data_IF_165535501927
#
_entry.id   IF_165535501927
#
_cell.length_a   1.000
_cell.length_b   1.000
_cell.length_c   1.000
_cell.angle_alpha   90.00
_cell.angle_beta   90.00
_cell.angle_gamma   90.00
#
_symmetry.space_group_name_H-M   'P 1'
#
loop_
_entity.id
_entity.type
_entity.pdbx_description
1 polymer ?
#
# COMPACT_ATOMS: atom_id res chain seq x y z
N UNK A 1 7.23 -13.51 13.76
CA UNK A 1 6.52 -12.44 13.22
C UNK A 1 6.00 -11.34 13.62
N UNK A 2 6.63 -9.66 14.07
CA UNK A 2 5.68 -9.04 14.81
C UNK A 2 5.17 -8.09 13.10
N UNK A 3 4.19 -8.47 13.44
CA UNK A 3 2.99 -7.74 12.59
C UNK A 3 2.37 -6.24 13.00
N UNK A 4 2.40 -6.35 14.37
CA UNK A 4 2.12 -4.60 14.97
C UNK A 4 2.56 -4.86 16.25
N UNK A 5 2.48 -3.42 16.34
CA UNK A 5 2.87 -2.78 17.80
C UNK A 5 1.87 -1.85 18.36
N UNK A 6 1.51 -1.57 19.54
CA UNK A 6 0.74 -0.67 20.04
C UNK A 6 1.73 0.06 21.68
N UNK A 7 1.47 0.81 21.71
CA UNK A 7 2.71 0.93 23.09
C UNK A 7 2.87 2.88 22.90
N UNK A 8 3.51 3.15 24.17
CA UNK A 8 3.79 4.18 23.77
C UNK A 8 5.11 4.69 23.58
N UNK A 9 5.34 6.23 22.99
CA UNK A 9 6.78 6.66 22.81
C UNK A 9 7.32 6.92 23.95
N UNK A 10 8.73 6.02 23.95
CA UNK A 10 9.47 6.23 24.69
C UNK A 10 10.31 7.22 24.46
N UNK A 11 10.62 7.34 22.83
CA UNK A 11 12.18 8.10 22.39
C UNK A 11 11.67 8.12 21.01
N UNK A 12 11.85 9.25 20.62
CA UNK A 12 12.16 9.99 18.99
C UNK A 12 13.97 10.42 19.13
N UNK A 13 14.14 9.22 17.91
CA UNK A 13 15.37 9.61 16.90
C UNK A 13 15.16 10.18 15.80
N UNK A 14 16.13 10.53 14.89
CA UNK A 14 16.01 11.21 13.51
C UNK A 14 15.57 10.30 12.67
N UNK A 15 15.72 8.99 12.21
CA UNK A 15 14.94 7.72 11.48
C UNK A 15 14.54 7.00 12.58
N UNK A 16 14.17 6.51 14.05
CA UNK A 16 13.51 5.58 14.13
C UNK A 16 12.65 6.03 15.44
N UNK A 17 11.67 5.35 15.90
CA UNK A 17 11.22 5.38 17.34
C UNK A 17 11.39 4.49 18.66
N UNK A 18 11.46 4.82 19.78
CA UNK A 18 11.53 3.39 20.77
C UNK A 18 9.85 3.63 21.15
N UNK A 19 8.85 2.35 20.78
CA UNK A 19 7.99 2.07 21.47
C UNK A 19 8.03 1.30 22.51
N UNK A 20 7.48 1.52 23.97
CA UNK A 20 7.47 0.67 25.13
C UNK A 20 6.14 0.11 24.94
N UNK A 21 6.15 -1.13 24.83
CA UNK A 21 4.89 -2.14 25.24
C UNK A 21 5.23 -2.78 25.64
N UNK A 22 4.64 -2.78 27.05
CA UNK A 22 4.34 -3.29 28.46
C UNK A 22 6.25 -3.62 29.48
N UNK A 23 7.09 -2.70 29.37
CA UNK A 23 8.42 -2.16 29.78
C UNK A 23 9.67 -3.28 28.94
N UNK A 24 9.21 -3.14 27.31
CA UNK A 24 9.52 -3.88 26.12
C UNK A 24 9.79 -2.60 25.36
N UNK A 25 11.04 -1.97 24.77
CA UNK A 25 10.97 -0.74 24.38
C UNK A 25 12.06 -1.52 22.87
N UNK A 26 10.45 -1.32 21.86
CA UNK A 26 11.20 -1.87 20.61
C UNK A 26 11.20 -0.58 19.86
N UNK A 27 13.00 -0.73 19.20
CA UNK A 27 13.27 0.29 18.09
C UNK A 27 13.09 0.36 16.81
N UNK A 28 12.31 0.90 16.29
CA UNK A 28 11.03 0.99 15.04
C UNK A 28 11.58 2.08 14.35
N UNK A 29 12.46 1.79 13.10
CA UNK A 29 12.40 2.42 12.11
C UNK A 29 11.27 2.75 11.03
N UNK A 30 11.24 4.35 10.75
CA UNK A 30 9.85 4.92 10.16
C UNK A 30 10.13 5.39 9.05
N UNK A 31 9.23 6.34 8.22
CA UNK A 31 8.86 7.17 7.51
C UNK A 31 9.06 8.43 7.78
N UNK A 32 10.18 9.19 7.67
CA UNK A 32 10.15 10.56 8.32
C UNK A 32 8.59 11.63 8.19
N UNK A 33 7.81 10.85 7.77
CA UNK A 33 6.04 11.99 7.97
C UNK A 33 5.87 11.02 9.58
N UNK A 34 6.03 9.46 9.72
CA UNK A 34 5.57 8.87 10.92
C UNK A 34 6.40 9.64 12.01
N UNK A 35 7.57 9.56 12.20
CA UNK A 35 8.56 10.44 12.78
C UNK A 35 8.19 11.74 12.85
N UNK A 36 8.01 12.56 12.44
CA UNK A 36 7.79 14.37 12.29
C UNK A 36 6.41 14.08 13.26
N UNK A 37 5.56 13.05 13.57
CA UNK A 37 4.35 13.11 13.83
C UNK A 37 3.71 12.59 15.37
N UNK A 38 5.10 11.73 15.43
CA UNK A 38 5.49 11.42 17.06
C UNK A 38 5.19 12.24 18.00
N UNK A 39 4.86 11.72 19.03
CA UNK A 39 4.91 12.90 20.35
C UNK A 39 5.42 12.03 21.08
N UNK A 40 6.56 12.16 21.87
CA UNK A 40 7.00 11.37 23.09
C UNK A 40 5.69 11.45 24.18
N UNK A 41 6.02 10.40 24.89
CA UNK A 41 4.51 9.73 25.58
C UNK A 41 3.25 9.59 25.07
N UNK A 42 3.20 10.15 23.71
CA UNK A 42 1.79 9.47 23.15
C UNK A 42 1.98 7.44 23.29
N UNK A 43 0.70 7.81 23.13
CA UNK A 43 0.00 6.05 22.27
C UNK A 43 0.17 5.75 20.97
N UNK A 44 0.56 5.01 20.22
CA UNK A 44 0.92 4.55 19.08
C UNK A 44 0.85 3.18 18.68
N UNK A 45 0.02 3.32 17.57
CA UNK A 45 -0.06 1.74 16.88
C UNK A 45 0.64 1.91 15.82
N UNK A 46 1.52 0.85 15.17
CA UNK A 46 2.25 1.10 13.89
C UNK A 46 2.05 -0.56 13.56
N UNK A 47 1.74 -0.24 12.09
CA UNK A 47 1.80 -1.95 11.53
C UNK A 47 3.58 -1.88 10.97
N UNK A 48 3.65 -3.12 11.49
CA UNK A 48 5.09 -3.67 11.23
C UNK A 48 5.62 -4.62 10.12
N UNK A 49 7.03 -4.26 9.68
CA UNK A 49 7.25 -5.54 8.93
C UNK A 49 8.69 -5.66 9.63
N UNK A 50 9.31 -6.88 10.30
CA UNK A 50 10.59 -7.28 10.62
C UNK A 50 11.08 -7.94 9.66
N UNK A 51 12.59 -6.93 9.15
CA UNK A 51 13.54 -7.88 8.47
C UNK A 51 14.14 -8.79 9.15
N UNK A 52 14.64 -10.10 9.03
CA UNK A 52 15.92 -10.66 9.21
C UNK A 52 16.69 -10.81 7.93
N UNK A 53 18.02 -10.68 8.83
CA UNK A 53 19.75 -11.14 7.96
C UNK A 53 20.00 -12.15 8.94
N UNK A 54 21.26 -12.42 8.45
CA UNK A 54 22.42 -13.00 9.01
C UNK A 54 22.59 -12.43 10.76
N UNK A 55 23.15 -11.33 10.43
CA UNK A 55 23.51 -10.38 11.30
C UNK A 55 22.75 -9.80 12.51
N UNK A 56 21.43 -9.52 11.92
CA UNK A 56 20.32 -8.47 12.37
C UNK A 56 18.79 -8.83 12.43
N UNK A 57 18.22 -8.27 13.62
CA UNK A 57 16.56 -8.01 13.16
C UNK A 57 16.31 -6.75 13.53
N UNK A 58 16.21 -6.60 12.19
CA UNK A 58 15.42 -5.06 11.84
C UNK A 58 13.54 -4.11 11.92
N UNK A 59 12.99 -3.85 12.90
CA UNK A 59 11.64 -3.37 12.74
C UNK A 59 11.55 -2.37 12.14
N UNK A 60 10.93 -2.26 10.92
CA UNK A 60 10.15 -1.31 10.29
C UNK A 60 8.90 -0.75 10.59
N UNK A 61 8.12 0.40 10.81
CA UNK A 61 7.50 0.92 11.23
C UNK A 61 6.10 1.80 10.55
N UNK A 62 5.19 1.68 9.76
CA UNK A 62 4.32 2.18 9.41
C UNK A 62 2.73 2.87 9.81
N UNK A 63 2.18 3.89 9.54
CA UNK A 63 0.83 3.96 9.96
C UNK A 63 -0.71 3.08 9.89
N UNK A 64 -0.35 2.88 8.62
CA UNK A 64 -1.11 2.04 8.13
C UNK A 64 -0.49 0.96 7.61
N UNK A 65 -1.38 0.11 6.39
CA UNK A 65 -1.45 -1.06 5.67
C UNK A 65 -0.72 -1.32 4.45
N UNK A 66 -1.23 0.32 4.18
CA UNK A 66 -0.94 0.07 2.60
C UNK A 66 0.39 0.73 2.46
N UNK A 67 0.86 1.48 3.92
CA UNK A 67 2.50 2.19 3.61
C UNK A 67 3.09 0.98 3.83
N UNK A 68 2.87 -0.12 4.74
CA UNK A 68 3.56 -1.20 4.92
C UNK A 68 3.69 -2.21 3.94
N UNK A 69 2.71 -2.85 2.94
CA UNK A 69 2.49 -3.20 1.91
C UNK A 69 3.89 -2.98 0.98
N UNK A 70 3.62 -1.12 0.98
CA UNK A 70 4.22 -0.83 -0.12
C UNK A 70 5.37 -1.04 0.17
N UNK A 71 5.85 -0.83 1.39
CA UNK A 71 7.47 -1.16 1.83
C UNK A 71 8.07 -2.11 1.17
N UNK A 72 6.87 -3.53 1.52
CA UNK A 72 7.59 -4.60 1.27
C UNK A 72 7.73 -5.04 -0.15
N UNK A 73 6.51 -4.17 -1.12
CA UNK A 73 7.04 -4.86 -2.48
C UNK A 73 7.65 -4.22 -3.01
N UNK A 74 8.64 -2.41 -1.89
CA UNK A 74 9.65 -2.08 -2.88
C UNK A 74 10.77 -2.82 -2.58
N UNK A 75 10.49 -3.38 -1.10
CA UNK A 75 12.30 -4.26 -0.86
C UNK A 75 12.32 -5.52 -1.67
N UNK A 76 11.25 -5.78 -2.32
CA UNK A 76 11.44 -7.23 -3.27
C UNK A 76 11.94 -6.84 -4.77
N UNK A 77 12.04 -5.40 -4.69
CA UNK A 77 12.82 -4.93 -5.92
C UNK A 77 14.60 -5.46 -5.92
N UNK A 78 15.02 -5.64 -6.78
CA UNK A 78 16.18 -5.85 -6.91
C UNK A 78 17.16 -4.61 -6.92
N UNK A 79 18.02 -4.02 -5.66
CA UNK A 79 18.79 -2.61 -5.76
C UNK A 79 17.88 -2.06 -4.62
N UNK A 80 16.79 -2.50 -4.03
CA UNK A 80 16.01 -1.58 -3.41
C UNK A 80 16.48 -2.12 -2.11
N UNK A 81 16.93 -1.45 -0.92
CA UNK A 81 17.27 -2.18 0.90
C UNK A 81 16.06 -1.35 1.43
N UNK A 82 16.07 -1.39 2.47
CA UNK A 82 14.58 -0.84 3.38
C UNK A 82 14.63 0.63 3.73
N UNK A 83 16.26 0.61 3.63
CA UNK A 83 17.00 2.46 3.69
C UNK A 83 16.34 2.77 2.37
N UNK A 84 16.50 2.42 1.44
CA UNK A 84 15.44 3.35 -0.13
C UNK A 84 13.91 3.27 0.11
N UNK A 85 13.45 2.07 0.59
CA UNK A 85 12.07 1.98 0.60
C UNK A 85 11.26 3.04 1.62
N UNK A 86 12.26 3.36 2.55
CA UNK A 86 11.93 4.38 3.97
C UNK A 86 12.04 5.77 3.30
N UNK A 87 13.03 6.05 2.14
CA UNK A 87 13.59 7.46 1.58
C UNK A 87 12.47 7.43 0.66
N UNK A 88 12.15 6.28 -0.14
CA UNK A 88 10.93 7.29 -1.14
C UNK A 88 9.55 7.24 -0.41
N UNK A 89 9.20 6.26 0.74
CA UNK A 89 7.75 6.70 1.52
C UNK A 89 7.89 7.62 2.59
N UNK A 90 9.14 8.40 2.39
CA UNK A 90 9.27 10.01 3.19
C UNK A 90 9.13 11.09 2.26
N UNK A 91 8.99 11.16 1.40
CA UNK A 91 8.85 12.12 0.13
C UNK A 91 7.81 11.82 -0.48
N UNK A 92 7.32 10.84 -0.90
CA UNK A 92 6.05 10.28 -1.33
C UNK A 92 4.86 9.89 -0.41
N UNK A 93 3.74 10.21 0.00
CA UNK A 93 2.39 9.18 0.40
C UNK A 93 2.40 8.04 -0.80
N UNK A 94 2.01 7.51 0.36
CA UNK A 94 1.28 5.95 -0.29
C UNK A 94 1.09 5.87 -1.61
N UNK A 95 -0.22 7.02 -1.97
CA UNK A 95 -1.04 6.80 -3.41
C UNK A 95 -0.11 7.42 -4.54
N UNK A 96 0.89 8.78 -3.69
CA UNK A 96 1.74 9.48 -4.95
C UNK A 96 2.67 8.50 -5.34
N UNK A 97 2.94 7.24 -4.08
CA UNK A 97 4.36 6.85 -5.23
C UNK A 97 3.40 5.53 -5.50
N UNK A 98 2.19 5.20 -5.27
CA UNK A 98 1.61 3.88 -5.87
C UNK A 98 1.52 5.12 -7.25
N UNK A 99 1.05 5.93 -7.54
CA UNK A 99 0.29 6.64 -8.67
C UNK A 99 1.71 7.06 -9.60
N UNK A 100 2.76 7.45 -8.87
CA UNK A 100 3.86 7.86 -9.80
C UNK A 100 4.51 6.30 -10.42
N UNK A 101 4.65 5.53 -10.05
CA UNK A 101 5.06 3.51 -10.46
C UNK A 101 4.34 3.54 -11.48
N UNK A 102 2.77 3.48 -10.86
CA UNK A 102 1.60 3.21 -12.28
C UNK A 102 1.89 3.72 -13.34
N UNK A 103 2.09 5.19 -13.35
CA UNK A 103 2.17 5.90 -14.50
C UNK A 103 3.70 5.60 -14.95
N UNK A 104 4.74 5.66 -14.53
CA UNK A 104 5.71 5.66 -15.29
C UNK A 104 6.83 6.81 -15.02
N UNK A 105 6.33 7.23 -13.87
CA UNK A 105 7.05 8.74 -13.54
C UNK A 105 8.19 8.24 -12.95
N UNK A 106 8.93 7.79 -13.52
CA UNK A 106 10.65 7.14 -12.84
C UNK A 106 11.29 8.53 -12.36
N UNK A 107 11.21 9.94 -12.99
CA UNK A 107 11.75 11.14 -12.35
C UNK A 107 11.28 11.37 -10.85
N UNK A 108 9.54 11.21 -10.57
CA UNK A 108 9.45 11.41 -8.77
C UNK A 108 10.08 10.80 -7.99
N UNK A 109 10.21 9.54 -8.26
CA UNK A 109 11.01 8.18 -7.88
C UNK A 109 12.10 8.82 -7.17
N UNK A 110 13.23 9.08 -8.49
CA UNK A 110 14.79 9.70 -8.00
C UNK A 110 15.17 10.91 -7.72
N UNK A 111 14.31 11.52 -7.00
CA UNK A 111 14.25 12.84 -6.00
C UNK A 111 14.44 12.12 -4.44
N UNK A 112 13.99 10.97 -4.42
CA UNK A 112 14.33 10.13 -3.09
C UNK A 112 16.16 10.37 -2.78
N UNK A 113 16.43 10.67 -2.08
CA UNK A 113 17.77 10.11 -1.54
C UNK A 113 18.31 8.79 -1.57
N UNK A 114 19.49 8.58 -2.32
CA UNK A 114 20.11 7.06 -2.36
C UNK A 114 18.92 6.48 -3.89
N UNK A 115 18.51 6.63 -4.76
CA UNK A 115 17.30 6.54 -6.17
C UNK A 115 18.03 7.51 -6.91
N UNK A 116 18.77 7.11 -7.76
CA UNK A 116 19.38 7.44 -9.37
C UNK A 116 17.80 6.81 -10.09
N UNK A 117 18.01 7.71 -11.35
CA UNK A 117 17.14 7.67 -12.57
C UNK A 117 17.42 5.67 -12.84
N UNK A 118 18.42 5.08 -12.93
CA UNK A 118 18.71 3.68 -13.26
C UNK A 118 17.80 2.67 -12.41
N UNK A 119 17.72 3.52 -10.91
CA UNK A 119 16.89 2.36 -9.89
C UNK A 119 15.44 3.03 -9.72
N UNK A 120 15.34 4.06 -10.46
CA UNK A 120 14.15 4.93 -10.35
C UNK A 120 13.16 4.01 -11.22
N UNK A 121 13.82 3.55 -12.79
CA UNK A 121 13.31 3.39 -13.68
C UNK A 121 13.28 1.60 -13.67
N UNK A 122 14.22 1.21 -12.98
CA UNK A 122 13.95 -0.34 -12.33
C UNK A 122 12.54 -0.36 -11.55
N UNK A 123 12.39 0.58 -10.57
CA UNK A 123 11.16 0.19 -9.30
C UNK A 123 9.88 0.35 -10.29
N UNK A 124 9.85 1.12 -11.32
CA UNK A 124 8.84 1.57 -12.28
C UNK A 124 8.66 0.51 -13.10
N UNK A 125 9.68 -0.31 -13.87
CA UNK A 125 9.44 -1.34 -14.74
C UNK A 125 8.88 -2.85 -13.71
N UNK A 126 9.71 -3.11 -12.93
CA UNK A 126 9.05 -4.56 -11.93
C UNK A 126 8.48 -4.04 -11.34
N UNK A 127 7.18 -2.72 -10.64
CA UNK A 127 6.49 -2.92 -9.77
C UNK A 127 5.27 -2.27 -10.59
N UNK A 128 5.20 -1.81 -11.97
CA UNK A 128 4.31 -1.19 -12.75
C UNK A 128 2.71 -1.99 -12.95
N UNK A 129 2.70 -3.14 -13.51
CA UNK A 129 1.83 -4.38 -13.37
C UNK A 129 1.61 -4.86 -12.24
N UNK A 130 2.70 -4.68 -11.10
CA UNK A 130 1.89 -5.42 -9.32
C UNK A 130 1.09 -4.85 -8.77
N UNK A 131 1.63 -2.93 -8.77
CA UNK A 131 0.35 -2.34 -8.48
C UNK A 131 -1.14 -1.81 -9.20
N UNK A 132 -0.66 -2.15 -10.52
CA UNK A 132 -2.21 -2.03 -11.76
C UNK A 132 -2.95 -3.27 -11.11
N UNK A 133 -2.59 -4.49 -10.73
CA UNK A 133 -2.83 -5.65 -10.44
C UNK A 133 -3.68 -5.53 -8.81
N UNK A 134 -2.53 -5.05 -8.13
CA UNK A 134 -2.89 -4.70 -6.54
C UNK A 134 -3.89 -3.70 -6.20
N UNK A 135 -4.91 -3.54 -6.63
CA UNK A 135 -5.68 -2.51 -5.94
C UNK A 135 -5.76 -2.35 -4.76
N UNK A 136 -5.96 -0.80 -4.36
CA UNK A 136 -5.21 -0.94 -2.93
C UNK A 136 -7.52 -1.53 -2.19
N UNK A 137 -6.95 -2.54 -0.98
CA UNK A 137 -7.29 -2.41 -0.21
C UNK A 137 -7.29 -1.67 0.80
N UNK A 138 -8.75 -0.90 0.92
CA UNK A 138 -9.13 -0.08 2.06
C UNK A 138 -9.21 1.07 1.45
N UNK A 139 -9.86 1.44 0.02
CA UNK A 139 -10.16 2.60 0.24
C UNK A 139 -12.37 2.18 -0.48
N UNK A 140 -13.01 3.30 -0.09
CA UNK A 140 -14.64 2.64 -0.62
C UNK A 140 -14.66 2.74 -1.86
N UNK A 141 -14.39 1.17 -2.14
CA UNK A 141 -14.06 0.66 -3.78
C UNK A 141 -14.06 -0.74 -3.67
N UNK A 142 -13.49 -1.18 -2.84
CA UNK A 142 -13.09 -2.69 -2.48
C UNK A 142 -14.23 -3.75 -3.34
N UNK A 143 -15.32 -2.97 -2.74
CA UNK A 143 -17.00 -4.13 -3.10
C UNK A 143 -16.17 -4.05 -4.11
N UNK A 144 -16.52 -3.12 -4.89
CA UNK A 144 -16.49 -2.82 -6.71
C UNK A 144 -15.36 -3.77 -7.57
N UNK A 145 -14.17 -4.24 -6.97
CA UNK A 145 -13.22 -5.07 -7.37
C UNK A 145 -13.52 -6.65 -7.06
N UNK A 146 -14.44 -6.81 -6.29
CA UNK A 146 -14.68 -8.28 -6.04
C UNK A 146 -15.61 -8.69 -6.85
N UNK A 147 -16.54 -7.15 -7.41
CA UNK A 147 -17.55 -7.40 -8.54
C UNK A 147 -16.62 -7.76 -9.31
N UNK A 148 -15.84 -6.91 -10.07
CA UNK A 148 -15.38 -6.69 -11.25
C UNK A 148 -14.24 -8.12 -11.31
N UNK A 149 -13.63 -8.96 -10.23
CA UNK A 149 -13.36 -10.60 -9.88
C UNK A 149 -14.80 -11.45 -10.75
N UNK A 150 -15.75 -11.27 -9.67
CA UNK A 150 -17.10 -11.70 -10.25
C UNK A 150 -17.51 -11.96 -11.42
N UNK A 151 -17.25 -10.75 -12.21
CA UNK A 151 -18.03 -10.41 -13.38
C UNK A 151 -16.84 -11.37 -14.15
N UNK A 152 -15.31 -11.03 -14.32
CA UNK A 152 -14.44 -11.99 -15.40
C UNK A 152 -14.43 -13.53 -14.87
N UNK A 153 -14.50 -13.60 -13.92
CA UNK A 153 -15.03 -15.21 -13.35
C UNK A 153 -16.18 -15.95 -14.50
N UNK A 154 -17.62 -14.81 -14.87
CA UNK A 154 -18.27 -15.30 -15.78
C UNK A 154 -18.01 -14.82 -17.38
N UNK A 155 -16.38 -14.61 -17.37
CA UNK A 155 -16.09 -14.63 -18.48
C UNK A 155 -16.34 -13.02 -19.85
N UNK A 156 -16.77 -11.89 -18.67
CA UNK A 156 -16.26 -10.88 -19.21
C UNK A 156 -14.90 -10.11 -19.36
N UNK A 157 -14.34 -8.86 -19.85
CA UNK A 157 -13.75 -8.41 -20.72
C UNK A 157 -13.21 -7.85 -18.93
N UNK A 158 -12.32 -7.57 -18.59
CA UNK A 158 -11.52 -5.97 -17.12
C UNK A 158 -12.49 -5.41 -17.56
N UNK A 159 -12.41 -5.04 -19.07
CA UNK A 159 -12.77 -3.35 -19.00
C UNK A 159 -14.47 -3.42 -19.37
N UNK A 160 -14.89 -4.47 -19.80
CA UNK A 160 -16.57 -4.61 -19.65
C UNK A 160 -17.32 -4.84 -17.83
N UNK A 161 -16.21 -5.61 -17.74
CA UNK A 161 -16.95 -5.67 -15.92
C UNK A 161 -16.29 -4.27 -15.15
N UNK A 162 -15.81 -3.43 -15.52
CA UNK A 162 -14.69 -2.23 -14.65
C UNK A 162 -15.99 -1.32 -15.20
N UNK A 163 -16.51 -1.10 -16.18
CA UNK A 163 -17.75 -0.14 -16.64
C UNK A 163 -19.06 -0.62 -16.49
N UNK A 164 -19.05 -1.43 -16.47
CA UNK A 164 -20.71 -2.23 -15.97
C UNK A 164 -20.52 -1.88 -13.91
N UNK A 165 -19.54 -2.32 -13.68
CA UNK A 165 -19.26 -1.49 -12.05
C UNK A 165 -19.60 -0.22 -11.62
N UNK A 166 -19.13 0.68 -12.70
CA UNK A 166 -18.95 2.36 -12.68
C UNK A 166 -19.40 2.89 -13.23
N UNK A 167 -20.87 1.99 -13.39
CA UNK A 167 -22.23 2.49 -14.01
C UNK A 167 -23.41 2.00 -13.34
N UNK A 168 -23.04 1.15 -12.26
CA UNK A 168 -24.20 0.96 -11.69
C UNK A 168 -24.34 1.19 -10.61
N UNK A 169 -25.06 1.63 -9.54
CA UNK A 169 -25.39 2.25 -8.26
C UNK A 169 -25.31 1.02 -7.51
N UNK A 170 -24.45 0.52 -6.79
CA UNK A 170 -23.75 -0.41 -5.88
C UNK A 170 -24.26 0.00 -4.61
N UNK A 171 -24.99 -0.58 -3.72
CA UNK A 171 -25.13 -0.17 -2.18
C UNK A 171 -24.24 -1.00 -1.56
N UNK A 172 -23.14 -0.02 -0.94
CA UNK A 172 -22.30 -0.42 -0.19
C UNK A 172 -22.14 -1.45 1.17
N UNK A 173 -23.81 -1.58 1.45
CA UNK A 173 -24.26 -2.60 2.72
C UNK A 173 -24.76 -3.92 2.02
N UNK A 174 -25.12 -3.84 0.41
CA UNK A 174 -25.41 -4.86 0.06
C UNK A 174 -24.26 -6.01 -0.23
N UNK A 175 -24.54 -7.49 0.17
CA UNK A 175 -24.28 -8.38 -0.31
C UNK A 175 -23.67 -8.68 -2.00
N UNK A 176 -22.61 -9.55 -2.12
CA UNK A 176 -21.61 -9.57 -3.06
C UNK A 176 -22.58 -10.51 -4.41
N UNK A 177 -23.32 -11.27 -3.78
CA UNK A 177 -24.34 -11.73 -4.81
C UNK A 177 -25.25 -10.51 -5.31
N UNK A 178 -25.79 -9.77 -4.59
CA UNK A 178 -26.52 -8.74 -5.18
C UNK A 178 -26.02 -7.36 -6.51
N UNK A 179 -24.54 -7.39 -5.34
CA UNK A 179 -24.31 -6.32 -6.31
C UNK A 179 -23.31 -6.88 -7.85
N UNK A 180 -23.75 -8.19 -8.05
CA UNK A 180 -22.91 -8.75 -9.19
C UNK A 180 -24.09 -9.01 -9.93
N UNK A 181 -25.09 -9.04 -9.52
CA UNK A 181 -26.79 -8.87 -9.83
C UNK A 181 -27.21 -7.51 -10.71
N UNK A 182 -27.03 -6.40 -9.82
CA UNK A 182 -26.83 -5.36 -10.16
C UNK A 182 -26.35 -5.01 -11.82
N UNK A 183 -24.69 -5.32 -11.39
CA UNK A 183 -23.53 -4.56 -12.50
C UNK A 183 -24.11 -6.26 -13.77
N UNK A 184 -24.81 -7.08 -13.90
CA UNK A 184 -24.87 -8.12 -14.63
C UNK A 184 -26.34 -7.13 -15.57
N UNK A 185 -27.08 -6.72 -14.83
CA UNK A 185 -28.70 -6.03 -15.19
C UNK A 185 -28.31 -4.71 -16.13
N UNK A 186 -26.59 -4.00 -15.98
CA UNK A 186 -26.24 -3.53 -16.93
C UNK A 186 -26.19 -3.84 -18.24
N UNK A 187 -24.98 -4.86 -18.58
CA UNK A 187 -25.16 -5.58 -19.83
C UNK A 187 -26.57 -5.83 -20.30
N UNK A 188 -27.13 -6.39 -19.78
CA UNK A 188 -28.95 -6.82 -20.22
C UNK A 188 -29.51 -5.47 -20.91
N UNK A 189 -29.37 -4.65 -20.35
CA UNK A 189 -29.97 -3.18 -20.89
C UNK A 189 -28.95 -1.97 -22.04
N UNK A 190 -27.54 -2.57 -22.40
CA UNK A 190 -26.92 -2.75 -23.29
C UNK A 190 -26.66 -3.47 -24.27
N UNK A 191 -27.65 -4.54 -24.55
CA UNK A 191 -27.80 -5.13 -25.46
C UNK A 191 -29.34 -5.49 -26.09
N UNK A 192 -29.98 -4.42 -25.59
CA UNK A 192 -31.56 -4.17 -26.05
C UNK A 192 -31.74 -3.09 -26.70
N UNK A 193 -30.50 -2.16 -27.30
CA UNK A 193 -30.67 -0.72 -27.50
C UNK A 193 -29.46 -0.99 -29.18
#
# INVERSE_FOLDING_TARGET
>A
MIARIHGEIAARNPDSLIVDVNGVGYLVYAPAGVIARAKIAAQVTLHTCLVVREDAMTLYGFTDAQEQRLFQTLIAVNGVGPKVALALLSILKADELSYAIASGNAAALARAPGVGQKLASRIVLDLRDKLTTAAPIGVPGVESEEVVAALMGLGYSQAEAADAVARSDLPSDAPIEEKVRLALAHFARTRAD
#
